data_IF_467201266819
#
_entry.id   IF_467201266819
#
_cell.length_a   1.000
_cell.length_b   1.000
_cell.length_c   1.000
_cell.angle_alpha   90.00
_cell.angle_beta   90.00
_cell.angle_gamma   90.00
#
_symmetry.space_group_name_H-M   'P 1'
#
loop_
_entity.id
_entity.type
_entity.pdbx_description
1 polymer ?
#
# COMPACT_ATOMS: atom_id res chain seq x y z
N UNK A 1 24.77 77.64 -3.83
CA UNK A 1 24.97 76.42 -4.24
C UNK A 1 23.87 75.87 -3.92
N UNK A 2 22.97 74.96 -4.83
CA UNK A 2 22.43 73.97 -4.91
C UNK A 2 22.31 72.49 -4.33
N UNK A 3 21.79 72.17 -2.65
CA UNK A 3 22.02 70.83 -2.86
C UNK A 3 21.49 70.49 -3.55
N UNK A 4 21.82 68.76 -3.89
CA UNK A 4 21.28 67.32 -4.34
C UNK A 4 20.06 66.94 -3.31
N UNK A 5 19.10 67.34 -3.84
CA UNK A 5 17.97 66.14 -3.35
C UNK A 5 18.03 64.81 -3.64
N UNK A 6 18.92 64.02 -3.00
CA UNK A 6 18.95 62.54 -2.87
C UNK A 6 17.30 61.66 -2.85
N UNK A 7 17.41 62.00 -4.54
CA UNK A 7 15.95 61.11 -4.42
C UNK A 7 15.41 59.08 -3.73
N UNK A 8 14.91 59.58 -2.83
CA UNK A 8 14.48 58.23 -1.98
C UNK A 8 14.62 57.01 -2.50
N UNK A 9 15.19 55.97 -3.29
CA UNK A 9 14.80 54.85 -3.88
C UNK A 9 13.08 54.54 -3.54
N UNK A 10 12.58 53.43 -4.40
CA UNK A 10 11.04 53.46 -4.39
C UNK A 10 11.24 52.63 -3.62
N UNK A 11 10.33 52.27 -2.76
CA UNK A 11 10.11 50.97 -1.63
C UNK A 11 8.99 50.43 -2.55
N UNK A 12 9.47 49.06 -2.67
CA UNK A 12 9.38 48.10 -3.25
C UNK A 12 8.19 47.65 -2.51
N UNK A 13 6.94 47.79 -2.78
CA UNK A 13 5.76 46.66 -2.09
C UNK A 13 5.97 45.27 -2.18
N UNK A 14 6.40 44.28 -1.20
CA UNK A 14 6.79 43.14 -1.92
C UNK A 14 5.02 42.62 -2.09
N UNK A 15 4.89 41.99 -3.28
CA UNK A 15 3.93 41.72 -4.06
C UNK A 15 3.27 40.59 -2.61
N UNK A 16 1.54 40.67 -2.58
CA UNK A 16 1.16 39.31 -1.28
C UNK A 16 1.58 38.30 -1.51
N UNK A 17 1.86 37.13 -0.47
CA UNK A 17 2.32 35.46 -0.92
C UNK A 17 0.98 35.32 -1.98
N UNK A 18 1.64 34.28 -2.82
CA UNK A 18 0.93 33.06 -3.57
C UNK A 18 -0.43 32.88 -2.57
N UNK A 19 -1.93 33.31 -2.96
CA UNK A 19 -2.79 32.19 -2.02
C UNK A 19 -2.61 31.18 -2.48
N UNK A 20 -2.48 30.20 -1.59
CA UNK A 20 -2.44 28.97 -1.69
C UNK A 20 -3.29 28.28 -1.55
N UNK A 21 -4.16 27.81 -2.75
CA UNK A 21 -5.70 27.02 -2.94
C UNK A 21 -5.08 25.90 -2.58
N UNK A 22 -5.49 25.22 -1.08
CA UNK A 22 -5.79 24.20 -0.71
C UNK A 22 -7.06 23.32 -1.80
N UNK A 23 -5.83 22.70 -2.22
CA UNK A 23 -7.13 21.37 -3.19
C UNK A 23 -8.08 21.12 -2.51
N UNK A 24 -9.53 21.39 -3.27
CA UNK A 24 -10.42 20.68 -2.64
C UNK A 24 -10.55 18.99 -2.09
N UNK A 25 -10.44 18.81 -1.19
CA UNK A 25 -10.41 17.21 -1.11
C UNK A 25 -11.29 16.70 -1.28
N UNK A 26 -11.53 15.71 -1.92
CA UNK A 26 -12.92 15.21 -2.78
C UNK A 26 -13.15 14.29 -1.91
N UNK A 27 -14.42 14.58 -1.21
CA UNK A 27 -15.45 14.20 0.06
C UNK A 27 -16.81 13.53 -1.19
N UNK A 28 -16.96 11.98 -0.46
CA UNK A 28 -18.10 11.15 -1.21
C UNK A 28 -17.54 10.47 -2.32
N UNK A 29 -16.41 10.45 -3.14
CA UNK A 29 -15.72 9.39 -3.45
C UNK A 29 -16.22 8.26 -3.90
N UNK A 30 -16.47 7.17 -4.67
CA UNK A 30 -16.06 5.58 -4.87
C UNK A 30 -15.00 5.35 -5.14
N UNK A 31 -14.17 4.54 -4.48
CA UNK A 31 -12.90 4.17 -5.36
C UNK A 31 -13.02 2.79 -5.12
N UNK A 32 -12.31 2.43 -6.15
CA UNK A 32 -11.87 0.76 -6.45
C UNK A 32 -9.99 0.46 -5.98
N UNK A 33 -10.10 -0.72 -5.45
CA UNK A 33 -8.73 -1.18 -4.93
C UNK A 33 -8.48 -3.09 -5.21
N UNK A 34 -7.67 -2.98 -5.56
CA UNK A 34 -7.20 -4.60 -5.96
C UNK A 34 -6.10 -4.70 -5.51
N UNK A 35 -5.51 -6.08 -5.07
CA UNK A 35 -4.34 -6.62 -5.00
C UNK A 35 -4.25 -8.07 -5.58
N UNK A 36 -2.86 -8.37 -6.52
CA UNK A 36 -2.70 -9.40 -6.55
C UNK A 36 -0.77 -10.21 -6.16
N UNK A 37 -1.48 -10.95 -5.59
CA UNK A 37 -0.41 -11.91 -4.98
C UNK A 37 0.28 -13.45 -5.05
N UNK A 38 1.47 -13.96 -5.18
CA UNK A 38 1.67 -14.88 -5.80
C UNK A 38 2.96 -15.90 -5.13
N UNK A 39 2.32 -16.90 -4.46
CA UNK A 39 3.18 -17.47 -3.46
C UNK A 39 4.18 -18.65 -4.06
N UNK A 40 5.19 -18.68 -4.72
CA UNK A 40 5.86 -20.19 -5.12
C UNK A 40 6.43 -20.67 -3.53
N UNK A 41 6.05 -21.73 -2.76
CA UNK A 41 6.47 -22.10 -1.81
C UNK A 41 7.25 -23.58 -1.72
N UNK A 42 8.13 -23.48 -1.52
CA UNK A 42 9.39 -24.67 -1.48
C UNK A 42 9.38 -24.91 -0.05
N UNK A 43 8.73 -26.51 0.20
CA UNK A 43 9.57 -27.14 1.76
C UNK A 43 10.48 -27.90 1.65
N UNK A 44 11.21 -27.39 2.36
CA UNK A 44 12.99 -27.96 2.44
C UNK A 44 12.96 -29.98 3.16
N UNK A 45 12.04 -30.58 3.07
CA UNK A 45 12.08 -31.81 3.12
C UNK A 45 11.42 -31.90 4.73
N UNK A 46 10.77 -33.42 5.00
CA UNK A 46 10.08 -33.48 6.34
C UNK A 46 10.09 -35.13 6.66
N UNK A 47 10.44 -35.49 7.72
CA UNK A 47 10.44 -36.78 8.18
C UNK A 47 9.00 -36.91 8.94
N UNK A 48 8.66 -38.45 8.27
CA UNK A 48 7.56 -38.85 8.85
C UNK A 48 7.52 -40.12 9.62
N UNK A 49 6.69 -40.75 10.48
CA UNK A 49 7.10 -42.11 10.59
C UNK A 49 5.29 -42.71 10.29
N UNK A 50 4.91 -43.85 9.83
CA UNK A 50 3.90 -44.78 9.44
C UNK A 50 3.82 -45.36 10.69
N UNK A 51 2.45 -45.07 11.55
CA UNK A 51 1.99 -45.88 12.62
C UNK A 51 1.08 -47.57 12.24
N UNK A 52 1.85 -48.51 11.99
CA UNK A 52 1.77 -49.95 11.83
C UNK A 52 2.16 -50.85 12.74
N UNK A 53 2.07 -52.09 11.90
CA UNK A 53 2.80 -53.60 13.03
C UNK A 53 4.22 -53.59 12.64
N UNK A 54 4.78 -53.63 13.84
CA UNK A 54 6.23 -53.61 14.14
C UNK A 54 7.04 -53.70 13.41
N UNK A 55 8.22 -53.53 12.62
CA UNK A 55 8.93 -52.19 12.88
C UNK A 55 8.46 -51.20 12.34
N UNK A 56 8.17 -49.93 12.94
CA UNK A 56 8.35 -48.69 12.59
C UNK A 56 9.26 -48.35 12.08
N UNK A 57 9.13 -47.98 10.33
CA UNK A 57 10.18 -47.90 9.59
C UNK A 57 9.92 -46.22 9.37
N UNK A 58 10.93 -45.47 10.39
CA UNK A 58 10.99 -44.01 9.38
C UNK A 58 11.28 -43.84 8.09
N UNK A 59 10.52 -42.85 7.43
CA UNK A 59 10.76 -42.18 6.55
C UNK A 59 10.73 -40.96 6.09
N UNK A 60 11.49 -40.51 5.08
CA UNK A 60 11.95 -39.09 5.02
C UNK A 60 11.70 -38.63 3.82
N UNK A 61 11.58 -37.35 3.16
CA UNK A 61 11.15 -36.98 1.88
C UNK A 61 12.40 -35.29 1.73
N UNK A 62 13.20 -35.68 0.75
CA UNK A 62 14.28 -34.58 0.55
C UNK A 62 13.63 -33.72 -0.24
N UNK A 63 12.62 -33.38 -0.77
CA UNK A 63 12.10 -32.14 -0.94
C UNK A 63 10.41 -32.31 -1.46
N UNK A 64 9.73 -31.40 -1.45
CA UNK A 64 8.32 -31.11 -1.34
C UNK A 64 8.15 -30.14 -2.44
N UNK A 65 7.49 -29.87 -3.42
CA UNK A 65 6.89 -28.47 -4.37
C UNK A 65 5.46 -28.45 -3.30
N UNK A 66 5.24 -27.33 -2.44
CA UNK A 66 3.41 -27.25 -2.32
C UNK A 66 3.14 -26.25 -3.56
N UNK A 67 2.33 -26.46 -4.08
CA UNK A 67 1.25 -26.49 -5.23
C UNK A 67 1.32 -24.67 -5.10
N UNK A 68 1.91 -23.89 -5.81
CA UNK A 68 1.76 -22.39 -5.84
C UNK A 68 0.41 -21.67 -5.59
N UNK A 69 0.72 -20.97 -4.60
CA UNK A 69 -0.76 -20.42 -3.93
C UNK A 69 -0.62 -18.83 -4.70
N UNK A 70 -2.01 -18.83 -5.37
CA UNK A 70 -2.19 -17.62 -6.16
C UNK A 70 -3.51 -16.79 -5.12
N UNK A 71 -3.08 -15.64 -4.81
CA UNK A 71 -4.40 -14.97 -4.08
C UNK A 71 -4.32 -13.45 -4.74
N UNK A 72 -5.56 -13.25 -4.42
CA UNK A 72 -6.45 -12.17 -5.69
C UNK A 72 -7.49 -11.45 -4.44
N UNK A 73 -6.84 -10.17 -4.36
CA UNK A 73 -8.24 -9.04 -3.68
C UNK A 73 -8.99 -8.27 -3.98
N UNK A 74 -9.86 -7.51 -4.05
CA UNK A 74 -10.44 -6.70 -4.72
C UNK A 74 -11.63 -6.46 -3.68
N UNK A 75 -11.61 -4.47 -3.75
CA UNK A 75 -12.51 -4.10 -2.56
C UNK A 75 -12.57 -3.21 -3.61
N UNK A 76 -13.79 -2.14 -2.75
CA UNK A 76 -14.86 -0.71 -3.02
C UNK A 76 -14.36 -0.08 -1.78
N UNK A 77 -14.33 1.06 -1.88
CA UNK A 77 -14.39 1.99 -0.48
C UNK A 77 -14.47 3.18 -1.27
N UNK A 78 -15.53 4.10 0.02
CA UNK A 78 -16.39 4.95 0.10
C UNK A 78 -15.14 6.04 0.98
N UNK A 79 -15.27 7.29 0.80
CA UNK A 79 -14.63 8.24 1.55
C UNK A 79 -15.70 9.56 1.62
N UNK A 80 -16.31 9.03 2.98
CA UNK A 80 -17.60 9.82 3.46
C UNK A 80 -16.84 11.20 4.01
N UNK A 81 -15.51 11.53 4.22
CA UNK A 81 -15.21 12.73 4.60
C UNK A 81 -13.62 13.17 4.33
N UNK A 82 -12.99 14.05 4.64
CA UNK A 82 -11.66 14.04 4.79
C UNK A 82 -10.92 13.09 5.67
N UNK A 83 -11.14 12.60 6.84
CA UNK A 83 -10.80 12.26 7.87
C UNK A 83 -11.23 10.51 7.82
N UNK A 84 -12.34 10.60 7.21
CA UNK A 84 -12.99 8.84 7.68
C UNK A 84 -13.20 8.06 6.18
N UNK A 85 -12.60 7.14 6.24
CA UNK A 85 -12.95 6.46 4.79
C UNK A 85 -13.32 5.06 5.55
N UNK A 86 -14.09 4.45 4.33
CA UNK A 86 -14.28 2.69 4.55
C UNK A 86 -14.35 1.95 3.49
N UNK A 87 -13.37 0.91 3.40
CA UNK A 87 -13.51 0.47 2.90
C UNK A 87 -13.56 -1.33 2.63
N UNK A 88 -14.43 -1.88 1.89
CA UNK A 88 -15.04 -2.95 2.07
C UNK A 88 -13.83 -4.17 0.73
N UNK A 89 -13.50 -4.85 1.10
CA UNK A 89 -12.25 -6.39 0.29
C UNK A 89 -12.54 -7.49 0.63
N UNK A 90 -12.77 -8.09 -0.32
CA UNK A 90 -13.28 -9.34 -0.48
C UNK A 90 -11.70 -9.94 -1.03
N UNK A 91 -11.41 -11.01 -0.64
CA UNK A 91 -9.89 -11.93 -0.68
C UNK A 91 -10.43 -13.25 -1.08
N UNK A 92 -9.41 -13.77 -2.35
CA UNK A 92 -9.88 -14.78 -3.04
C UNK A 92 -8.45 -15.40 -3.43
N UNK A 93 -8.22 -16.29 -2.64
CA UNK A 93 -7.19 -17.99 -2.86
C UNK A 93 -7.16 -18.99 -3.84
N UNK A 94 -6.15 -19.04 -3.98
CA UNK A 94 -6.04 -20.09 -4.95
C UNK A 94 -5.08 -21.06 -4.87
#
# INVERSE_FOLDING_TARGET
>A
ALRPDLAQPPVVEAAPPPVTYEQPVDVGCWYIRGDIDYHWSRFGGGDYITYGAAPQIPGSFDSGKLKGAFSAGAGVGYQINQHFRTDLTGDWMF
#
